data_IF_657036584581
#
_entry.id   IF_657036584581
#
_cell.length_a   1.000
_cell.length_b   1.000
_cell.length_c   1.000
_cell.angle_alpha   90.00
_cell.angle_beta   90.00
_cell.angle_gamma   90.00
#
_symmetry.space_group_name_H-M   'P 1'
#
loop_
_entity.id
_entity.type
_entity.pdbx_description
1 polymer ?
#
# COMPACT_ATOMS: atom_id res chain seq x y z
N UNK A 1 1.46 17.84 36.95
CA UNK A 1 1.76 16.59 36.53
C UNK A 1 0.63 16.17 35.70
N UNK A 2 1.13 17.04 34.22
CA UNK A 2 -0.16 16.47 32.89
C UNK A 2 -0.06 15.35 32.77
N UNK A 3 -1.43 14.78 32.82
CA UNK A 3 -1.76 13.80 32.50
C UNK A 3 -1.68 13.29 31.01
N UNK A 4 -0.75 12.85 30.27
CA UNK A 4 -0.78 12.84 28.74
C UNK A 4 -1.78 11.82 28.79
N UNK A 5 -2.58 12.11 27.46
CA UNK A 5 -3.88 10.88 27.29
C UNK A 5 -2.79 10.11 26.82
N UNK A 6 -3.12 8.52 27.08
CA UNK A 6 -2.63 7.19 26.45
C UNK A 6 -3.47 7.13 25.93
N UNK A 7 -3.40 7.77 24.15
CA UNK A 7 -3.95 7.29 22.98
C UNK A 7 -3.67 5.68 23.18
N UNK A 8 -5.05 5.30 23.18
CA UNK A 8 -5.16 3.89 23.01
C UNK A 8 -4.76 3.48 21.75
N UNK A 9 -3.22 2.61 21.90
CA UNK A 9 -2.41 2.37 20.53
C UNK A 9 -3.11 1.20 20.11
N UNK A 10 -3.58 1.14 19.07
CA UNK A 10 -4.36 0.21 18.48
C UNK A 10 -3.47 -1.06 17.86
N UNK A 11 -3.92 -1.98 18.68
CA UNK A 11 -3.23 -3.57 18.70
C UNK A 11 -2.91 -4.11 17.11
N UNK A 12 -2.15 -4.18 16.31
CA UNK A 12 -2.45 -4.68 15.11
C UNK A 12 -2.95 -6.32 15.37
N UNK A 13 -2.77 -6.62 16.01
CA UNK A 13 -2.81 -8.05 15.91
C UNK A 13 -4.33 -8.72 16.28
N UNK A 14 -4.74 -7.97 17.09
CA UNK A 14 -6.37 -7.78 17.41
C UNK A 14 -7.20 -7.35 16.58
N UNK A 15 -6.67 -6.05 15.52
CA UNK A 15 -7.64 -5.41 14.34
C UNK A 15 -7.31 -6.72 13.00
N UNK A 16 -5.94 -7.32 13.20
CA UNK A 16 -6.37 -8.57 12.29
C UNK A 16 -7.33 -9.81 12.36
N UNK A 17 -7.20 -10.21 13.85
CA UNK A 17 -8.23 -11.37 14.13
C UNK A 17 -9.96 -10.60 14.01
N UNK A 18 -10.08 -9.11 13.79
CA UNK A 18 -11.20 -8.73 13.45
C UNK A 18 -11.50 -8.96 12.28
N UNK A 19 -10.44 -8.51 11.23
CA UNK A 19 -10.59 -8.62 10.10
C UNK A 19 -11.45 -9.89 9.71
N UNK A 20 -10.14 -11.18 9.99
CA UNK A 20 -10.37 -12.32 10.10
C UNK A 20 -12.06 -12.86 10.04
N UNK A 21 -12.48 -12.46 11.14
CA UNK A 21 -13.79 -12.52 11.57
C UNK A 21 -14.96 -12.04 10.29
N UNK A 22 -14.41 -10.60 9.70
CA UNK A 22 -15.48 -10.50 8.50
C UNK A 22 -15.62 -11.51 7.57
N UNK A 23 -15.25 -12.46 7.74
CA UNK A 23 -14.96 -13.72 6.57
C UNK A 23 -15.97 -14.73 7.44
N UNK A 24 -16.96 -14.72 8.42
CA UNK A 24 -17.75 -15.81 8.87
C UNK A 24 -19.06 -15.64 8.24
N UNK A 25 -19.85 -16.82 8.18
CA UNK A 25 -21.05 -17.29 7.87
C UNK A 25 -22.30 -16.69 8.55
N UNK A 26 -21.66 -15.97 9.81
CA UNK A 26 -22.71 -15.75 10.50
C UNK A 26 -22.69 -14.11 10.68
N UNK A 27 -23.92 -13.47 10.51
CA UNK A 27 -23.64 -12.17 10.07
C UNK A 27 -24.07 -11.65 11.43
N UNK A 28 -24.32 -12.34 12.83
CA UNK A 28 -24.18 -11.72 14.14
C UNK A 28 -22.87 -11.34 14.40
N UNK A 29 -21.53 -12.47 14.39
CA UNK A 29 -20.34 -12.17 13.96
C UNK A 29 -19.34 -11.48 13.19
N UNK A 30 -19.93 -10.91 11.83
CA UNK A 30 -19.78 -10.20 11.01
C UNK A 30 -20.10 -8.58 11.64
N UNK A 31 -21.13 -8.32 12.07
CA UNK A 31 -21.63 -7.09 12.25
C UNK A 31 -20.78 -6.65 13.95
N UNK A 32 -20.92 -7.75 14.95
CA UNK A 32 -20.32 -7.53 16.02
C UNK A 32 -18.19 -6.91 15.57
N UNK A 33 -18.09 -7.81 14.57
CA UNK A 33 -16.19 -7.53 14.45
C UNK A 33 -16.33 -6.54 13.65
N UNK A 34 -16.92 -5.96 12.79
CA UNK A 34 -17.21 -4.87 11.87
C UNK A 34 -16.98 -3.85 12.91
N UNK A 35 -18.27 -3.60 13.54
CA UNK A 35 -18.34 -2.31 14.90
C UNK A 35 -17.44 -2.58 16.01
N UNK A 36 -16.82 -3.46 16.46
CA UNK A 36 -15.49 -3.48 17.30
C UNK A 36 -14.60 -2.96 16.70
N UNK A 37 -14.13 -2.93 15.28
CA UNK A 37 -13.20 -2.69 14.44
C UNK A 37 -13.44 -1.05 14.60
N UNK A 38 -14.47 -1.03 13.47
CA UNK A 38 -14.61 0.96 14.18
C UNK A 38 -14.77 1.55 15.16
N UNK A 39 -15.43 0.76 16.27
CA UNK A 39 -14.58 1.36 17.14
C UNK A 39 -13.53 1.76 17.61
N UNK A 40 -12.72 0.85 17.55
CA UNK A 40 -10.84 0.60 18.21
C UNK A 40 -10.03 1.76 16.98
N UNK A 41 -10.80 1.97 15.68
CA UNK A 41 -9.93 3.02 15.00
C UNK A 41 -10.31 3.88 15.15
N UNK A 42 -11.76 4.61 15.68
CA UNK A 42 -12.00 6.12 15.80
C UNK A 42 -11.62 6.24 17.28
N UNK A 43 -11.54 5.21 18.26
CA UNK A 43 -10.69 5.51 19.65
C UNK A 43 -9.63 5.69 19.59
N UNK A 44 -8.70 5.13 18.78
CA UNK A 44 -7.41 5.73 18.42
C UNK A 44 -7.39 6.79 17.65
N UNK A 45 -8.16 7.75 17.24
CA UNK A 45 -7.96 9.07 16.56
C UNK A 45 -7.56 8.61 15.09
N UNK A 46 -7.15 7.59 14.46
CA UNK A 46 -6.79 7.33 13.28
C UNK A 46 -7.53 6.82 12.47
N UNK A 47 -7.54 7.16 10.98
CA UNK A 47 -8.36 6.94 9.65
C UNK A 47 -8.20 5.76 9.43
N UNK A 48 -8.40 5.22 8.44
CA UNK A 48 -8.29 3.73 7.60
C UNK A 48 -6.66 4.63 6.32
N UNK A 49 -6.78 6.34 6.14
CA UNK A 49 -5.69 6.65 5.75
C UNK A 49 -4.10 6.82 5.94
N UNK A 50 -4.14 6.43 8.17
CA UNK A 50 -3.13 6.99 8.33
C UNK A 50 -3.11 4.83 8.54
N UNK A 51 -3.65 4.22 8.69
CA UNK A 51 -3.37 2.65 9.27
C UNK A 51 -3.24 2.01 7.66
N UNK A 52 -3.49 2.47 6.41
CA UNK A 52 -3.14 1.83 5.70
C UNK A 52 -2.37 2.96 4.55
N UNK A 53 -1.03 3.00 5.16
CA UNK A 53 -0.13 3.16 4.38
C UNK A 53 -0.35 2.88 2.36
N UNK A 54 -0.84 3.55 1.91
CA UNK A 54 -0.58 3.88 0.39
C UNK A 54 0.58 4.77 0.34
N UNK A 55 1.31 4.40 -0.79
CA UNK A 55 2.47 4.88 -1.07
C UNK A 55 1.61 6.30 -1.94
N UNK A 56 0.88 7.05 -1.38
CA UNK A 56 1.57 8.36 -1.63
C UNK A 56 2.56 9.00 -2.04
N UNK A 57 3.19 8.59 -3.36
CA UNK A 57 4.41 9.04 -3.90
C UNK A 57 4.40 10.57 -3.02
N UNK A 58 5.84 10.66 -2.28
CA UNK A 58 6.02 11.69 -1.81
C UNK A 58 6.32 13.03 -2.74
N UNK A 59 5.35 13.63 -2.96
CA UNK A 59 5.36 15.09 -3.93
C UNK A 59 6.23 15.65 -3.12
N UNK A 60 7.27 15.68 -3.77
CA UNK A 60 8.59 16.26 -3.24
C UNK A 60 8.14 17.81 -2.86
N UNK A 61 8.31 17.83 -1.72
CA UNK A 61 8.41 20.06 -1.77
C UNK A 61 9.04 20.71 -2.86
N UNK A 62 7.68 21.28 -3.25
CA UNK A 62 8.04 23.25 -3.76
C UNK A 62 9.36 23.34 -5.12
N UNK A 63 8.21 23.39 -5.55
CA UNK A 63 8.40 23.78 -7.06
C UNK A 63 7.46 25.01 -6.77
N UNK A 64 7.88 26.29 -6.20
CA UNK A 64 7.39 27.17 -6.57
C UNK A 64 7.32 28.06 -7.99
N UNK A 65 5.61 27.84 -8.40
CA UNK A 65 5.65 28.24 -9.87
C UNK A 65 4.98 29.78 -9.15
N UNK A 66 6.33 30.11 -9.87
CA UNK A 66 5.90 32.01 -9.97
C UNK A 66 4.53 32.36 -10.58
N UNK A 67 3.64 33.45 -9.93
CA UNK A 67 1.93 33.55 -10.26
C UNK A 67 2.52 34.43 -11.27
N UNK A 68 1.35 33.86 -12.08
CA UNK A 68 0.47 34.80 -13.07
C UNK A 68 -0.61 34.26 -12.89
N UNK A 69 -1.71 35.42 -12.74
CA UNK A 69 -3.43 35.31 -12.77
C UNK A 69 -3.62 35.21 -14.20
N UNK A 70 -4.62 34.31 -14.59
CA UNK A 70 -5.55 34.83 -15.52
C UNK A 70 -7.03 33.78 -15.29
N UNK A 71 -8.12 34.99 -15.14
CA UNK A 71 -9.29 33.57 -15.02
C UNK A 71 -10.28 33.19 -16.10
N UNK A 72 -10.82 31.99 -16.15
CA UNK A 72 -11.45 30.82 -16.80
C UNK A 72 -12.13 30.28 -15.76
N UNK A 73 -13.17 30.34 -16.00
CA UNK A 73 -14.15 29.50 -15.56
C UNK A 73 -14.37 28.74 -16.42
N UNK A 74 -13.98 26.91 -15.79
CA UNK A 74 -14.85 25.96 -16.59
C UNK A 74 -14.79 24.51 -15.76
N UNK A 75 -15.66 24.46 -15.27
CA UNK A 75 -16.16 23.17 -14.37
C UNK A 75 -16.01 22.26 -15.60
N UNK A 76 -15.23 21.20 -15.86
CA UNK A 76 -14.57 20.10 -15.59
C UNK A 76 -14.40 18.79 -14.48
N UNK A 77 -15.44 18.06 -14.53
CA UNK A 77 -15.37 16.85 -14.31
C UNK A 77 -14.18 16.37 -13.30
N UNK A 78 -13.65 15.99 -12.70
CA UNK A 78 -12.49 15.62 -11.97
C UNK A 78 -12.92 13.81 -12.48
N UNK A 79 -12.29 13.61 -13.65
CA UNK A 79 -11.62 12.48 -14.42
C UNK A 79 -10.35 11.75 -13.76
N UNK A 80 -10.09 11.98 -12.38
CA UNK A 80 -8.96 10.93 -12.00
C UNK A 80 -8.79 10.55 -13.31
N UNK A 81 -7.27 11.21 -13.87
CA UNK A 81 -6.30 10.60 -14.27
C UNK A 81 -6.06 9.31 -13.67
N UNK A 82 -5.99 8.06 -14.35
CA UNK A 82 -5.21 6.88 -14.06
C UNK A 82 -3.49 7.67 -14.34
N UNK A 83 -3.03 7.11 -12.85
CA UNK A 83 -1.85 7.76 -12.80
C UNK A 83 -0.67 6.41 -13.53
N UNK A 84 -0.70 7.14 -14.96
CA UNK A 84 -0.27 5.89 -16.12
C UNK A 84 1.18 5.86 -16.53
N UNK A 85 1.85 6.53 -15.42
CA UNK A 85 3.29 6.96 -15.63
C UNK A 85 4.21 5.98 -14.83
N UNK A 86 4.52 5.18 -14.28
CA UNK A 86 5.12 3.89 -14.09
C UNK A 86 4.47 2.58 -14.80
N UNK A 87 5.47 2.51 -15.57
CA UNK A 87 5.06 1.66 -16.77
C UNK A 87 6.12 0.41 -15.82
N UNK A 88 7.09 0.61 -14.68
CA UNK A 88 7.71 -0.50 -14.19
C UNK A 88 8.59 -0.39 -15.83
N UNK A 89 9.97 -0.23 -15.11
CA UNK A 89 11.32 -0.49 -15.78
C UNK A 89 11.33 -2.15 -16.24
N UNK A 90 10.61 -2.74 -16.92
CA UNK A 90 11.24 -4.33 -17.05
C UNK A 90 12.65 -4.48 -16.56
N UNK A 91 13.84 -4.10 -16.93
CA UNK A 91 14.99 -4.76 -16.62
C UNK A 91 15.64 -4.33 -15.17
N UNK A 92 15.08 -3.07 -14.98
CA UNK A 92 15.38 -2.73 -13.10
C UNK A 92 14.22 -4.13 -12.30
N UNK A 93 13.00 -4.34 -12.80
CA UNK A 93 12.22 -5.59 -12.08
C UNK A 93 12.75 -6.59 -12.26
N UNK A 94 13.71 -7.01 -13.05
CA UNK A 94 14.10 -7.86 -13.33
C UNK A 94 15.60 -8.21 -12.84
N UNK A 95 16.44 -6.94 -12.36
CA UNK A 95 17.00 -6.81 -11.79
C UNK A 95 16.75 -6.88 -10.10
N UNK A 96 15.86 -6.59 -10.00
CA UNK A 96 15.44 -6.39 -8.57
C UNK A 96 14.84 -7.69 -7.70
N UNK A 97 14.37 -8.65 -8.56
CA UNK A 97 14.05 -10.04 -8.71
C UNK A 97 14.88 -10.77 -8.61
N UNK A 98 16.21 -10.74 -9.40
CA UNK A 98 17.70 -11.60 -9.12
C UNK A 98 18.30 -11.46 -7.63
N UNK A 99 18.48 -10.00 -7.39
CA UNK A 99 18.97 -9.40 -5.87
C UNK A 99 18.13 -10.24 -4.86
N UNK A 100 16.53 -10.54 -5.10
CA UNK A 100 15.51 -11.18 -4.01
C UNK A 100 15.94 -12.40 -4.33
N UNK A 101 15.95 -13.18 -5.07
CA UNK A 101 16.08 -14.52 -5.43
C UNK A 101 17.77 -14.74 -4.53
N UNK A 102 18.56 -13.76 -4.82
CA UNK A 102 20.10 -14.17 -4.39
C UNK A 102 20.10 -13.86 -2.51
N UNK A 103 19.05 -13.65 -1.92
CA UNK A 103 18.55 -13.00 -0.96
C UNK A 103 18.57 -14.92 0.11
N UNK A 104 19.30 -14.62 1.45
CA UNK A 104 18.92 -15.87 2.13
C UNK A 104 17.80 -15.52 3.00
N UNK A 105 17.23 -16.71 3.37
CA UNK A 105 16.29 -16.59 4.55
C UNK A 105 14.93 -15.84 4.01
N UNK A 106 14.49 -16.09 2.71
CA UNK A 106 13.58 -16.17 1.92
C UNK A 106 12.70 -17.75 1.59
N UNK A 107 11.45 -17.66 1.88
CA UNK A 107 10.76 -18.76 1.63
C UNK A 107 10.81 -19.33 0.10
N UNK A 108 10.67 -21.17 0.08
CA UNK A 108 10.41 -21.49 -0.92
C UNK A 108 9.50 -20.90 -1.99
N UNK A 109 8.51 -21.08 -1.05
CA UNK A 109 7.33 -20.40 -2.20
C UNK A 109 7.33 -18.95 -2.60
N UNK A 110 8.42 -17.75 -1.68
CA UNK A 110 8.69 -17.09 -2.01
C UNK A 110 9.65 -16.90 -3.71
N UNK A 111 10.43 -17.98 -3.60
CA UNK A 111 11.24 -18.15 -4.44
C UNK A 111 10.78 -18.64 -6.26
N UNK A 112 9.51 -19.43 -5.93
CA UNK A 112 8.75 -19.90 -7.23
C UNK A 112 8.33 -18.81 -7.92
N UNK A 113 7.20 -17.81 -6.48
CA UNK A 113 6.65 -16.80 -7.12
C UNK A 113 7.68 -16.12 -7.74
N UNK A 114 8.78 -15.33 -7.46
CA UNK A 114 9.41 -14.97 -8.32
C UNK A 114 10.33 -15.15 -9.66
N UNK A 115 10.03 -16.32 -9.59
CA UNK A 115 10.38 -16.89 -11.10
C UNK A 115 9.47 -17.29 -11.99
N UNK A 116 8.21 -17.26 -11.18
CA UNK A 116 7.15 -17.15 -12.03
C UNK A 116 7.13 -15.74 -12.72
N UNK A 117 6.99 -14.79 -11.57
CA UNK A 117 7.13 -13.23 -12.60
C UNK A 117 8.13 -12.74 -13.19
N UNK A 118 9.45 -13.15 -12.97
CA UNK A 118 10.37 -13.54 -14.95
C UNK A 118 10.17 -14.43 -16.17
N UNK A 119 9.11 -15.25 -15.94
CA UNK A 119 8.04 -15.80 -16.99
C UNK A 119 6.97 -14.95 -17.34
N UNK A 120 6.12 -14.28 -16.09
CA UNK A 120 5.39 -13.02 -16.89
C UNK A 120 5.96 -12.29 -17.42
N UNK A 121 7.07 -11.72 -16.96
CA UNK A 121 7.43 -10.42 -17.26
C UNK A 121 8.13 -10.86 -19.14
N UNK A 122 8.51 -11.84 -19.09
CA UNK A 122 9.11 -12.47 -20.47
C UNK A 122 8.03 -12.80 -21.78
N UNK A 123 6.43 -13.02 -21.11
CA UNK A 123 5.73 -13.28 -21.79
C UNK A 123 4.50 -12.08 -21.77
N UNK A 124 5.13 -10.91 -21.43
CA UNK A 124 4.34 -9.57 -21.55
C UNK A 124 3.32 -9.46 -20.54
N UNK A 125 3.19 -10.12 -19.84
CA UNK A 125 1.66 -10.67 -18.81
C UNK A 125 1.75 -9.49 -17.42
N UNK A 126 3.16 -9.42 -17.30
CA UNK A 126 3.55 -8.48 -15.96
C UNK A 126 3.55 -6.75 -16.31
N UNK A 127 2.35 -6.86 -15.37
CA UNK A 127 1.69 -5.29 -15.50
C UNK A 127 2.51 -4.43 -14.16
N UNK A 128 2.06 -3.04 -14.56
CA UNK A 128 1.95 -2.12 -13.58
C UNK A 128 2.37 -2.21 -12.84
N UNK A 129 1.21 -2.53 -11.61
CA UNK A 129 1.32 -2.94 -10.36
C UNK A 129 2.48 -3.73 -9.91
N UNK A 130 2.37 -5.16 -10.52
CA UNK A 130 3.27 -6.12 -10.31
C UNK A 130 4.83 -5.58 -10.48
N UNK A 131 5.22 -4.51 -11.33
CA UNK A 131 6.03 -3.80 -11.00
C UNK A 131 6.34 -3.01 -9.81
N UNK A 132 5.22 -2.32 -9.21
CA UNK A 132 5.13 -1.75 -8.12
C UNK A 132 5.29 -1.99 -7.36
N UNK A 133 4.45 -3.83 -6.57
CA UNK A 133 4.85 -4.88 -5.58
C UNK A 133 6.42 -4.84 -5.51
N UNK A 134 7.01 -5.56 -6.52
CA UNK A 134 8.32 -6.01 -6.48
C UNK A 134 9.42 -5.16 -5.91
N UNK A 135 9.12 -3.54 -5.99
CA UNK A 135 10.14 -2.74 -5.78
C UNK A 135 9.85 -2.19 -4.28
N UNK A 136 8.45 -2.55 -4.00
CA UNK A 136 8.17 -2.15 -2.84
C UNK A 136 8.73 -3.10 -1.84
N UNK A 137 8.75 -4.40 -2.04
CA UNK A 137 9.02 -5.69 -1.76
C UNK A 137 10.48 -5.57 -1.31
N UNK A 138 11.40 -5.01 -2.52
CA UNK A 138 13.04 -5.04 -2.75
C UNK A 138 13.01 -3.87 -1.49
N UNK A 139 12.70 -2.74 -1.43
CA UNK A 139 12.68 -1.40 -0.30
C UNK A 139 12.39 -2.03 0.53
N UNK A 140 11.76 -2.66 1.55
CA UNK A 140 11.55 -3.06 2.86
C UNK A 140 12.45 -4.15 3.32
N UNK A 141 12.40 -5.14 2.25
CA UNK A 141 13.25 -6.48 2.65
C UNK A 141 15.03 -5.35 2.72
N UNK A 142 15.35 -4.49 2.31
CA UNK A 142 16.39 -3.80 2.01
C UNK A 142 16.75 -2.76 3.09
N UNK A 143 15.94 -2.29 4.27
CA UNK A 143 15.54 -1.17 4.69
C UNK A 143 15.61 -1.77 6.13
N UNK A 144 15.46 -3.14 6.57
CA UNK A 144 15.56 -3.34 7.92
C UNK A 144 16.78 -4.29 7.97
#
# INVERSE_FOLDING_TARGET
MEILPMSATLERNQVIELLDKLGSEQDEDVLAAARMLHSQITESGMGWGDLLVGHEPEVGEEAQVDSLPDEGDDIAEDTVEPDTKFTGDETQTLSLIEKLLARDGISSEFREELEEYKTDISDGTFDSSDHRYIHAVFERLTNN
#
